data_IF_590446225806
#
_entry.id   IF_590446225806
#
_cell.length_a   1.000
_cell.length_b   1.000
_cell.length_c   1.000
_cell.angle_alpha   90.00
_cell.angle_beta   90.00
_cell.angle_gamma   90.00
#
_symmetry.space_group_name_H-M   'P 1'
#
loop_
_entity.id
_entity.type
_entity.pdbx_description
1 polymer ?
#
# COMPACT_ATOMS: atom_id res chain seq x y z
N UNK A 1 8.81 -8.88 -14.04
CA UNK A 1 8.24 -9.99 -13.77
C UNK A 1 8.40 -10.18 -12.01
N UNK A 2 7.26 -10.14 -11.38
CA UNK A 2 7.09 -9.52 -9.95
C UNK A 2 7.20 -11.40 -9.54
N UNK A 3 7.94 -11.15 -8.23
CA UNK A 3 8.07 -12.31 -7.43
C UNK A 3 7.38 -11.86 -5.87
N UNK A 4 7.05 -13.62 -5.30
CA UNK A 4 6.54 -12.96 -3.68
C UNK A 4 7.60 -12.46 -3.04
N UNK A 5 7.52 -11.45 -2.21
CA UNK A 5 9.01 -10.93 -1.34
C UNK A 5 9.51 -11.55 -0.04
N UNK A 6 8.24 -12.98 -0.11
CA UNK A 6 8.73 -13.78 1.15
C UNK A 6 9.07 -14.55 0.97
N UNK A 7 8.52 -15.27 0.24
CA UNK A 7 8.82 -16.77 -0.75
C UNK A 7 9.56 -16.90 -2.02
N UNK A 8 9.41 -16.19 -3.02
CA UNK A 8 10.32 -15.67 -4.21
C UNK A 8 9.46 -16.31 -5.44
N UNK A 9 8.52 -16.89 -4.67
CA UNK A 9 7.40 -17.67 -6.01
C UNK A 9 6.93 -17.03 -6.71
N UNK A 10 6.68 -17.23 -8.23
CA UNK A 10 6.89 -16.58 -9.45
C UNK A 10 5.17 -15.91 -9.69
N UNK A 11 4.70 -14.67 -9.68
CA UNK A 11 3.72 -13.89 -9.60
C UNK A 11 3.08 -14.00 -11.09
N UNK A 12 3.87 -13.69 -11.82
CA UNK A 12 3.08 -12.95 -13.91
C UNK A 12 4.08 -12.01 -14.18
N UNK A 13 3.71 -11.96 -15.54
CA UNK A 13 4.15 -10.39 -16.00
C UNK A 13 2.79 -9.62 -15.51
N UNK A 14 2.91 -8.41 -16.10
CA UNK A 14 1.93 -7.04 -15.54
C UNK A 14 0.66 -7.54 -16.00
N UNK A 15 -0.75 -7.26 -15.70
CA UNK A 15 -2.27 -7.28 -16.39
C UNK A 15 -2.55 -6.32 -17.00
N UNK A 16 -1.76 -4.88 -17.42
CA UNK A 16 -2.25 -4.34 -18.55
C UNK A 16 -2.59 -4.46 -19.51
N UNK A 17 -2.11 -6.04 -20.26
CA UNK A 17 -2.83 -6.22 -21.50
C UNK A 17 -4.14 -6.75 -21.30
N UNK A 18 -4.77 -7.03 -19.80
CA UNK A 18 -5.75 -7.67 -19.55
C UNK A 18 -7.09 -6.17 -19.22
N UNK A 19 -6.12 -6.04 -18.31
CA UNK A 19 -7.04 -4.27 -17.67
C UNK A 19 -6.88 -3.25 -18.16
N UNK A 20 -7.97 -2.89 -18.77
CA UNK A 20 -8.13 -1.94 -19.25
C UNK A 20 -8.33 -0.32 -17.78
N UNK A 21 -9.13 -0.49 -17.06
CA UNK A 21 -9.40 0.37 -15.95
C UNK A 21 -8.59 -0.72 -14.86
N UNK A 22 -8.60 0.14 -13.70
CA UNK A 22 -8.39 -0.76 -11.84
C UNK A 22 -8.89 1.19 -11.30
N UNK A 23 -9.40 0.29 -10.47
CA UNK A 23 -10.23 1.26 -9.44
C UNK A 23 -9.71 0.81 -8.08
N UNK A 24 -9.19 1.28 -7.68
CA UNK A 24 -8.37 1.39 -5.75
C UNK A 24 -9.48 2.16 -5.16
N UNK A 25 -9.94 1.30 -4.21
CA UNK A 25 -10.84 1.98 -2.70
C UNK A 25 -9.83 1.85 -1.41
N UNK A 26 -9.89 3.31 -0.67
CA UNK A 26 -9.24 3.50 0.34
C UNK A 26 -7.82 3.63 0.10
N UNK A 27 -6.94 2.52 -1.15
CA UNK A 27 -5.52 2.72 -1.56
C UNK A 27 -4.46 3.06 -0.57
N UNK A 28 -4.39 2.14 0.14
CA UNK A 28 -3.38 1.89 1.24
C UNK A 28 -2.08 1.33 0.30
N UNK A 29 -1.73 2.38 -0.64
CA UNK A 29 -0.56 1.56 -1.57
C UNK A 29 0.66 2.11 -0.90
N UNK A 30 0.83 3.08 0.12
CA UNK A 30 1.93 3.58 0.70
C UNK A 30 1.77 3.42 2.15
N UNK A 31 1.10 2.54 2.54
CA UNK A 31 0.69 1.72 3.90
C UNK A 31 -0.58 2.34 4.21
N UNK A 32 -0.41 2.52 5.91
CA UNK A 32 -1.68 2.53 6.70
C UNK A 32 -1.15 3.86 7.82
N UNK A 33 -2.32 4.68 7.92
CA UNK A 33 -1.86 5.61 9.18
C UNK A 33 -3.52 5.85 10.00
N UNK A 34 -3.42 4.76 10.99
CA UNK A 34 -4.67 4.69 12.03
C UNK A 34 -4.95 6.14 12.64
N UNK A 35 -6.30 6.44 12.27
CA UNK A 35 -6.62 7.53 13.09
C UNK A 35 -7.45 7.22 14.20
N UNK A 36 -7.44 8.11 15.52
CA UNK A 36 -7.94 7.64 16.48
C UNK A 36 -8.19 9.17 17.13
N UNK A 37 -9.58 10.08 17.15
CA UNK A 37 -9.89 11.34 17.43
C UNK A 37 -9.80 12.31 16.25
N UNK A 38 -8.88 12.21 15.06
CA UNK A 38 -8.82 12.81 13.74
C UNK A 38 -6.52 12.83 14.05
N UNK A 39 -5.89 12.05 15.27
CA UNK A 39 -4.75 12.51 14.75
C UNK A 39 -4.39 10.89 14.38
N UNK A 40 -3.04 10.85 13.70
CA UNK A 40 -2.40 9.34 13.30
C UNK A 40 -2.24 9.27 13.88
N UNK A 41 -2.05 8.35 14.13
CA UNK A 41 -1.50 7.24 15.56
C UNK A 41 -0.44 6.12 14.79
N UNK A 42 1.04 6.14 15.60
CA UNK A 42 1.63 5.13 14.58
C UNK A 42 1.77 3.58 15.07
N UNK A 43 0.89 3.34 15.09
CA UNK A 43 0.18 1.82 15.26
C UNK A 43 1.07 0.93 14.40
N UNK A 44 2.02 1.30 13.26
CA UNK A 44 2.49 0.39 12.47
C UNK A 44 4.26 0.55 12.92
N UNK A 45 4.45 1.68 14.14
CA UNK A 45 5.88 1.38 14.61
C UNK A 45 6.77 0.45 14.96
N UNK A 46 5.11 -0.16 16.17
CA UNK A 46 5.71 -1.50 16.87
C UNK A 46 5.60 -2.60 16.28
N UNK A 47 5.21 -2.77 14.99
CA UNK A 47 4.57 -3.93 14.14
C UNK A 47 4.07 -5.20 14.95
N UNK A 48 2.91 -4.87 16.01
CA UNK A 48 2.54 -5.39 16.72
C UNK A 48 0.99 -6.10 15.86
N UNK A 49 -0.10 -5.12 15.17
CA UNK A 49 -0.91 -5.14 14.54
C UNK A 49 -0.44 -6.32 12.80
N UNK A 50 -0.63 -7.08 12.90
CA UNK A 50 -0.41 -8.11 11.60
C UNK A 50 -0.03 -7.42 10.30
N UNK A 51 -0.91 -6.59 9.96
CA UNK A 51 -1.10 -5.73 8.96
C UNK A 51 0.25 -4.98 8.66
N UNK A 52 0.84 -4.53 10.15
CA UNK A 52 2.13 -3.68 9.87
C UNK A 52 3.24 -4.79 9.52
N UNK A 53 3.33 -5.44 8.87
CA UNK A 53 4.33 -6.66 8.92
C UNK A 53 5.33 -6.13 7.71
N UNK A 54 6.43 -6.07 7.98
CA UNK A 54 7.71 -5.25 7.49
C UNK A 54 8.06 -5.37 6.01
N UNK A 55 8.01 -6.70 5.59
CA UNK A 55 8.26 -7.25 4.70
C UNK A 55 6.69 -8.01 3.66
N UNK A 56 5.23 -8.48 4.70
CA UNK A 56 4.35 -8.46 3.08
C UNK A 56 3.35 -7.51 3.54
N UNK A 57 3.41 -7.17 5.02
CA UNK A 57 2.13 -5.93 5.49
C UNK A 57 1.95 -4.75 4.57
N UNK A 58 1.44 -3.55 5.01
CA UNK A 58 0.99 -2.16 5.04
C UNK A 58 2.00 -1.06 5.65
N UNK A 59 2.73 -1.89 6.58
CA UNK A 59 4.08 -0.99 7.41
C UNK A 59 4.89 0.57 6.59
N UNK A 60 4.35 1.42 7.15
CA UNK A 60 4.55 2.92 7.29
C UNK A 60 5.17 3.50 8.19
N UNK A 61 5.60 2.71 9.30
CA UNK A 61 5.63 3.32 10.76
C UNK A 61 7.22 4.68 10.78
N UNK A 62 8.26 4.18 10.01
CA UNK A 62 9.05 5.10 9.96
C UNK A 62 9.21 5.73 8.38
N UNK A 63 8.83 6.40 7.99
CA UNK A 63 8.66 6.86 6.06
C UNK A 63 10.21 7.80 6.07
N UNK A 64 10.40 7.37 4.87
CA UNK A 64 9.91 7.08 3.81
C UNK A 64 10.31 5.56 3.64
N UNK A 65 10.64 4.66 4.48
CA UNK A 65 10.28 3.01 4.80
C UNK A 65 9.44 2.65 4.94
N UNK A 66 8.75 1.87 4.06
CA UNK A 66 7.80 1.30 3.75
C UNK A 66 7.98 -0.78 3.61
N UNK A 67 6.72 -1.54 3.83
CA UNK A 67 7.46 -2.69 3.74
C UNK A 67 8.17 -3.19 1.94
N UNK A 68 8.68 -4.28 2.48
CA UNK A 68 9.51 -4.69 1.30
C UNK A 68 8.23 -5.03 0.36
N UNK A 69 6.67 -5.58 0.87
CA UNK A 69 6.01 -5.98 -0.34
C UNK A 69 5.47 -4.63 -0.86
N UNK A 70 5.55 -3.15 -0.25
CA UNK A 70 5.12 -2.07 -0.98
C UNK A 70 6.35 -1.34 -1.74
N UNK A 71 7.18 -1.57 -1.65
CA UNK A 71 8.51 -0.94 -2.04
C UNK A 71 8.34 -1.75 -3.57
N UNK A 72 8.15 -3.16 -3.64
CA UNK A 72 7.98 -3.83 -4.91
C UNK A 72 6.51 -3.41 -5.93
N UNK A 73 5.56 -3.31 -5.21
CA UNK A 73 4.84 -2.77 -5.64
C UNK A 73 4.45 -1.35 -6.79
N UNK A 74 5.00 -0.83 -5.80
CA UNK A 74 5.58 0.46 -6.19
C UNK A 74 6.69 1.00 -6.62
N UNK A 75 7.52 0.09 -7.43
CA UNK A 75 8.94 0.19 -8.26
C UNK A 75 8.53 0.16 -9.50
N UNK A 76 7.38 0.29 -9.87
CA UNK A 76 6.56 0.05 -11.30
C UNK A 76 5.46 0.29 -11.37
N UNK A 77 5.01 1.14 -11.94
CA UNK A 77 3.84 2.06 -12.37
C UNK A 77 2.84 1.17 -13.36
N UNK A 78 1.79 1.42 -13.04
CA UNK A 78 0.85 0.66 -14.06
C UNK A 78 0.68 -0.77 -14.18
N UNK A 79 1.57 -1.18 -13.15
CA UNK A 79 1.09 -2.88 -13.12
C UNK A 79 -0.43 -3.29 -13.43
N UNK A 80 -1.21 -3.02 -12.41
CA UNK A 80 -2.58 -2.81 -12.56
C UNK A 80 -3.55 -2.79 -13.64
N UNK A 81 -3.43 -1.84 -14.66
CA UNK A 81 -4.15 -1.56 -15.34
C UNK A 81 -3.55 -0.50 -16.11
N UNK A 82 -4.03 -0.09 -17.43
CA UNK A 82 -3.89 1.03 -18.38
C UNK A 82 -4.45 2.57 -17.71
N UNK A 83 -5.53 2.51 -17.48
CA UNK A 83 -6.43 3.64 -16.86
C UNK A 83 -5.89 2.75 -14.87
N UNK A 84 -5.79 3.91 -14.10
CA UNK A 84 -5.50 3.67 -12.76
C UNK A 84 -6.13 5.01 -12.04
N UNK A 85 -6.75 4.35 -11.24
CA UNK A 85 -8.00 5.45 -10.37
C UNK A 85 -8.25 5.09 -9.21
N UNK A 86 -8.26 6.15 -8.02
CA UNK A 86 -7.85 5.72 -6.42
C UNK A 86 -9.27 6.64 -6.16
N UNK A 87 -10.05 5.95 -4.80
CA UNK A 87 -11.43 6.65 -4.68
C UNK A 87 -10.71 6.30 -3.03
N UNK A 88 -10.58 7.56 -1.93
CA UNK A 88 -10.11 7.76 -0.85
C UNK A 88 -11.44 9.17 0.24
N UNK A 89 -10.96 8.80 1.32
CA UNK A 89 -11.69 9.46 2.20
C UNK A 89 -10.69 10.42 3.12
N UNK A 90 -11.17 11.36 3.10
CA UNK A 90 -10.38 12.45 4.49
C UNK A 90 -10.78 11.82 5.74
N UNK A 91 -11.76 11.16 6.27
CA UNK A 91 -12.07 10.33 7.33
C UNK A 91 -11.81 9.39 7.27
N UNK A 92 -10.73 8.66 6.57
CA UNK A 92 -10.70 6.72 6.62
C UNK A 92 -9.91 7.12 8.06
N UNK A 93 -10.12 5.85 8.99
CA UNK A 93 -9.86 6.31 10.21
C UNK A 93 -8.85 4.48 10.17
N UNK A 94 -9.00 3.88 8.79
CA UNK A 94 -7.33 2.49 9.15
C UNK A 94 -6.81 2.96 8.04
N UNK A 95 -7.10 3.16 6.96
CA UNK A 95 -5.97 3.94 6.11
C UNK A 95 -5.31 5.25 5.83
N UNK A 96 -6.06 6.22 6.57
CA UNK A 96 -5.56 7.65 6.40
C UNK A 96 -5.73 8.26 4.90
N UNK A 97 -5.75 9.40 5.26
CA UNK A 97 -5.89 10.08 4.10
C UNK A 97 -4.51 10.53 3.67
N UNK A 98 -2.94 10.70 4.39
CA UNK A 98 -1.80 10.55 3.96
C UNK A 98 -1.52 9.81 4.44
N UNK A 99 -0.65 8.72 3.95
CA UNK A 99 0.64 8.49 4.78
C UNK A 99 2.25 8.15 3.53
N UNK A 100 2.68 8.65 4.39
CA UNK A 100 4.48 8.87 3.92
C UNK A 100 4.38 10.09 3.00
N UNK A 101 3.57 11.04 3.25
CA UNK A 101 3.23 12.02 2.30
C UNK A 101 3.09 12.03 1.24
N UNK A 102 2.03 10.99 0.49
CA UNK A 102 1.10 10.39 -0.45
C UNK A 102 -0.42 10.36 0.13
N UNK A 103 -1.26 10.85 -0.99
CA UNK A 103 -2.15 10.75 -1.03
C UNK A 103 -2.84 8.89 -1.03
N UNK A 104 -3.69 8.41 -0.03
CA UNK A 104 -3.87 7.07 -0.32
C UNK A 104 -5.36 7.77 -0.97
#
# INVERSE_FOLDING_TARGET
MRRCVDSGEYLGGPLTKYIDTFVGVAGPNHGISLQVGGLAIPGCVFSVIPVCNQVTGLYSGICPSESEFLQDINGQIGYEGMHIFTIHSKKDQIVGNIVCNKVC
#
